data_IF_252310049610
#
_entry.id   IF_252310049610
#
_cell.length_a   1.000
_cell.length_b   1.000
_cell.length_c   1.000
_cell.angle_alpha   90.00
_cell.angle_beta   90.00
_cell.angle_gamma   90.00
#
_symmetry.space_group_name_H-M   'P 1'
#
loop_
_entity.id
_entity.type
_entity.pdbx_description
1 polymer ?
#
# COMPACT_ATOMS: atom_id res chain seq x y z
N UNK A 1 23.35 -6.65 -16.74
CA UNK A 1 23.22 -5.71 -16.00
C UNK A 1 22.76 -6.42 -14.36
N UNK A 2 23.75 -5.69 -13.01
CA UNK A 2 23.25 -5.70 -11.66
C UNK A 2 21.79 -4.94 -11.33
N UNK A 3 20.60 -5.49 -11.64
CA UNK A 3 19.81 -4.25 -11.04
C UNK A 3 19.28 -4.31 -10.00
N UNK A 4 18.80 -3.58 -9.10
CA UNK A 4 18.20 -3.38 -7.68
C UNK A 4 16.64 -3.90 -7.66
N UNK A 5 16.62 -4.65 -7.33
CA UNK A 5 15.03 -5.22 -6.71
C UNK A 5 14.08 -4.48 -5.47
N UNK A 6 13.28 -3.23 -5.44
CA UNK A 6 13.19 -2.38 -4.91
C UNK A 6 11.48 -2.86 -4.18
N UNK A 7 11.08 -3.35 -3.21
CA UNK A 7 10.12 -3.76 -3.14
C UNK A 7 8.53 -2.39 -2.51
N UNK A 8 7.38 -2.20 -2.77
CA UNK A 8 6.80 -0.92 -2.95
C UNK A 8 5.32 -2.02 -2.53
N UNK A 9 4.66 -1.40 -0.94
CA UNK A 9 3.36 -1.84 -0.56
C UNK A 9 2.84 -0.58 0.11
N UNK A 10 1.96 -0.79 -1.09
CA UNK A 10 0.57 0.37 -0.33
C UNK A 10 -0.46 0.17 -1.19
N UNK A 11 -1.67 0.34 -0.51
CA UNK A 11 -3.06 0.64 -1.14
C UNK A 11 -3.59 -0.89 -1.63
N UNK A 12 -2.97 -1.88 -0.79
CA UNK A 12 -3.28 -3.27 -1.25
C UNK A 12 -2.41 -3.71 -2.82
N UNK A 13 -1.42 -2.86 -3.09
CA UNK A 13 -0.62 -3.24 -4.71
C UNK A 13 0.65 -3.73 -3.40
N UNK A 14 1.46 -4.86 -3.90
CA UNK A 14 2.44 -5.23 -3.82
C UNK A 14 3.20 -5.68 -4.82
N UNK A 15 4.24 -4.55 -5.16
CA UNK A 15 5.11 -4.72 -6.59
C UNK A 15 6.52 -4.82 -6.28
N UNK A 16 7.19 -4.80 -7.09
CA UNK A 16 8.66 -5.27 -6.99
C UNK A 16 9.36 -4.41 -8.46
N UNK A 17 9.71 -3.05 -7.71
CA UNK A 17 10.46 -2.52 -9.24
C UNK A 17 12.02 -2.75 -9.24
N UNK A 18 12.58 -2.87 -10.36
CA UNK A 18 13.78 -2.98 -11.01
C UNK A 18 14.57 -2.06 -11.37
N UNK A 19 15.31 -1.69 -10.41
CA UNK A 19 16.21 -0.42 -10.68
C UNK A 19 17.24 -0.24 -11.07
N UNK A 20 17.88 0.31 -12.26
CA UNK A 20 19.33 0.63 -12.46
C UNK A 20 19.95 0.94 -11.65
N UNK A 21 21.56 0.87 -11.85
CA UNK A 21 22.22 1.45 -10.51
C UNK A 21 21.75 3.40 -10.47
N UNK A 22 21.62 3.96 -11.38
CA UNK A 22 21.79 5.29 -11.51
C UNK A 22 19.91 5.50 -10.57
N UNK A 23 19.23 4.81 -9.92
CA UNK A 23 17.75 4.57 -9.40
C UNK A 23 16.81 4.63 -10.61
N UNK A 24 16.86 4.33 -11.70
CA UNK A 24 15.62 4.83 -12.58
C UNK A 24 14.83 3.28 -12.68
N UNK A 25 13.76 3.36 -12.73
CA UNK A 25 12.76 1.97 -12.83
C UNK A 25 13.27 1.66 -13.65
N UNK A 26 13.40 0.62 -14.18
CA UNK A 26 13.26 0.29 -15.80
C UNK A 26 12.31 -1.19 -15.96
N UNK A 27 11.91 -1.74 -14.83
CA UNK A 27 10.51 -2.65 -14.73
C UNK A 27 10.37 -2.72 -13.72
N UNK A 28 9.05 -3.36 -13.90
CA UNK A 28 8.32 -3.76 -12.29
C UNK A 28 7.33 -5.46 -12.35
N UNK A 29 7.49 -5.95 -11.05
CA UNK A 29 6.41 -7.35 -11.22
C UNK A 29 5.33 -6.78 -10.32
N UNK A 30 4.28 -7.53 -10.45
CA UNK A 30 2.66 -7.66 -9.30
C UNK A 30 3.38 -9.08 -8.45
N UNK A 31 3.15 -8.75 -7.46
CA UNK A 31 3.91 -9.97 -6.45
C UNK A 31 2.64 -11.02 -6.56
N UNK A 32 1.25 -10.41 -6.56
CA UNK A 32 -0.27 -10.79 -6.23
C UNK A 32 -0.54 -11.55 -7.64
N UNK A 33 -0.23 -11.05 -8.50
CA UNK A 33 -0.64 -11.93 -9.61
C UNK A 33 0.82 -12.44 -10.44
N UNK A 34 2.10 -11.85 -10.74
CA UNK A 34 3.10 -12.71 -11.01
C UNK A 34 3.34 -11.91 -12.28
N UNK A 35 2.53 -10.37 -12.92
CA UNK A 35 2.93 -10.13 -14.01
C UNK A 35 3.75 -8.76 -13.98
N UNK A 36 4.91 -9.40 -14.95
CA UNK A 36 6.21 -8.66 -14.99
C UNK A 36 5.95 -7.60 -16.32
N UNK A 37 5.80 -6.06 -15.96
CA UNK A 37 5.90 -4.92 -17.02
C UNK A 37 7.14 -4.85 -16.99
N UNK A 38 7.97 -4.27 -18.58
CA UNK A 38 8.64 -3.70 -19.06
C UNK A 38 8.80 -2.34 -18.85
N UNK A 39 9.66 -1.58 -18.88
CA UNK A 39 9.44 -0.01 -18.96
C UNK A 39 10.57 0.37 -19.86
N UNK A 40 11.55 -0.37 -19.75
CA UNK A 40 13.09 -0.10 -20.94
C UNK A 40 12.77 -1.08 -21.77
N UNK A 41 12.64 -1.33 -22.99
CA UNK A 41 12.65 -2.64 -23.63
C UNK A 41 14.37 -2.73 -24.13
N UNK A 42 15.36 -1.89 -23.62
CA UNK A 42 16.75 -2.17 -23.94
C UNK A 42 16.98 -3.18 -23.10
N UNK A 43 16.60 -3.26 -21.54
CA UNK A 43 17.13 -4.11 -20.55
C UNK A 43 15.69 -5.10 -20.30
N UNK A 44 15.20 -5.78 -20.69
CA UNK A 44 13.65 -6.52 -21.33
C UNK A 44 14.30 -8.01 -20.80
N UNK A 45 15.45 -8.52 -20.91
CA UNK A 45 16.16 -9.49 -20.57
C UNK A 45 16.23 -9.68 -19.07
N UNK A 46 17.53 -8.65 -18.56
CA UNK A 46 17.94 -8.38 -17.72
C UNK A 46 16.83 -7.96 -16.40
N UNK A 47 15.55 -7.50 -16.72
CA UNK A 47 14.36 -7.09 -15.80
C UNK A 47 13.53 -8.34 -16.10
N UNK A 48 13.37 -9.03 -16.77
CA UNK A 48 12.68 -10.19 -16.88
C UNK A 48 13.54 -11.54 -15.79
N UNK A 49 14.74 -12.01 -15.94
CA UNK A 49 15.82 -12.66 -15.50
C UNK A 49 15.46 -12.03 -13.64
N UNK A 50 15.87 -11.03 -13.50
CA UNK A 50 15.70 -10.71 -11.46
C UNK A 50 14.56 -10.67 -11.53
N UNK A 51 13.72 -9.94 -12.30
CA UNK A 51 12.17 -10.45 -11.42
C UNK A 51 11.81 -11.42 -11.36
N UNK A 52 11.54 -12.74 -12.22
CA UNK A 52 11.77 -13.98 -12.53
C UNK A 52 12.22 -14.73 -11.06
N UNK A 53 13.36 -14.20 -11.12
CA UNK A 53 14.26 -14.67 -9.89
C UNK A 53 13.86 -14.40 -8.57
N UNK A 54 13.46 -13.49 -8.76
CA UNK A 54 12.24 -12.99 -7.37
C UNK A 54 11.17 -13.61 -6.81
N UNK A 55 10.37 -13.50 -8.31
CA UNK A 55 8.70 -14.43 -8.06
C UNK A 55 9.21 -15.74 -7.49
N UNK A 56 10.00 -16.31 -8.08
CA UNK A 56 10.27 -17.85 -7.41
C UNK A 56 11.15 -18.01 -6.07
N UNK A 57 11.63 -17.14 -5.51
CA UNK A 57 12.03 -17.02 -4.03
C UNK A 57 11.29 -16.42 -3.25
N UNK A 58 9.70 -15.40 -3.63
CA UNK A 58 9.33 -15.33 -2.99
C UNK A 58 8.57 -16.27 -2.00
N UNK A 59 8.60 -15.98 -0.51
CA UNK A 59 7.51 -17.26 -0.17
C UNK A 59 6.28 -17.08 -0.59
N UNK A 60 5.28 -17.72 -1.30
CA UNK A 60 3.86 -17.91 -1.20
C UNK A 60 3.77 -17.41 -0.15
N UNK A 61 2.55 -16.43 0.02
CA UNK A 61 1.84 -16.04 1.07
C UNK A 61 1.20 -17.50 1.74
N UNK A 62 1.55 -18.05 2.78
CA UNK A 62 1.04 -18.86 3.57
C UNK A 62 -0.15 -18.74 4.14
N UNK A 63 -0.88 -19.40 3.20
CA UNK A 63 -2.69 -19.27 3.92
C UNK A 63 -2.71 -19.45 5.11
N UNK A 64 -3.18 -18.64 6.31
CA UNK A 64 -3.23 -18.81 7.43
C UNK A 64 -3.31 -20.29 8.02
N UNK A 65 -2.07 -21.02 8.24
CA UNK A 65 -2.40 -22.51 8.32
C UNK A 65 -3.33 -22.45 9.98
N UNK A 66 -4.10 -23.46 9.27
CA UNK A 66 -5.43 -23.30 10.38
C UNK A 66 -4.76 -23.64 11.53
N UNK A 67 -4.90 -22.90 12.35
CA UNK A 67 -3.96 -22.24 13.85
C UNK A 67 -4.09 -23.45 14.68
N UNK A 68 -3.29 -24.27 15.16
CA UNK A 68 -3.07 -24.80 16.17
C UNK A 68 -4.70 -24.76 16.91
N UNK A 69 -5.26 -25.81 16.77
CA UNK A 69 -6.15 -25.83 17.70
C UNK A 69 -6.14 -25.70 19.09
N UNK A 70 -7.11 -24.22 19.03
CA UNK A 70 -7.34 -23.89 20.54
C UNK A 70 -6.24 -23.99 21.78
N UNK A 71 -5.33 -23.62 21.61
CA UNK A 71 -4.15 -23.18 22.98
C UNK A 71 -4.87 -21.93 23.04
N UNK A 72 -5.45 -21.75 24.52
CA UNK A 72 -6.44 -20.72 24.74
C UNK A 72 -5.97 -19.65 24.76
N UNK A 73 -6.51 -18.67 23.83
CA UNK A 73 -6.93 -17.64 23.65
C UNK A 73 -7.11 -16.85 25.17
N UNK A 74 -7.02 -15.72 25.69
CA UNK A 74 -7.32 -15.36 26.91
C UNK A 74 -8.92 -14.78 26.46
N UNK A 75 -9.78 -15.22 27.19
CA UNK A 75 -10.67 -14.71 27.15
C UNK A 75 -10.95 -13.07 26.95
N UNK A 76 -11.53 -12.18 25.90
CA UNK A 76 -11.36 -10.74 26.27
C UNK A 76 -12.63 -10.26 26.92
N UNK A 77 -12.52 -9.77 28.18
CA UNK A 77 -13.30 -9.13 28.59
C UNK A 77 -15.00 -8.90 27.39
N UNK A 78 -15.86 -9.06 28.02
CA UNK A 78 -17.35 -8.63 27.11
C UNK A 78 -17.18 -7.04 26.33
N UNK A 79 -17.04 -7.04 25.51
CA UNK A 79 -17.26 -5.52 25.06
C UNK A 79 -18.64 -5.38 25.74
N UNK A 80 -18.02 -3.77 26.47
CA UNK A 80 -19.12 -2.97 27.27
C UNK A 80 -19.53 -2.16 26.16
N UNK A 81 -20.28 -1.40 26.29
CA UNK A 81 -21.15 0.67 25.57
C UNK A 81 -20.46 1.12 26.06
N UNK A 82 -19.58 1.29 27.14
CA UNK A 82 -18.34 2.11 27.48
C UNK A 82 -17.02 2.40 26.74
N UNK A 83 -16.81 0.73 25.94
CA UNK A 83 -15.79 0.84 25.06
C UNK A 83 -16.01 0.59 23.74
N UNK A 84 -17.51 0.52 23.35
CA UNK A 84 -18.04 0.73 22.06
C UNK A 84 -17.79 2.18 21.75
N UNK A 85 -16.60 2.53 21.36
CA UNK A 85 -16.76 3.70 20.31
C UNK A 85 -17.22 4.26 19.21
N UNK A 86 -17.95 2.76 18.46
CA UNK A 86 -18.89 3.13 17.16
C UNK A 86 -20.11 4.31 17.21
N UNK A 87 -20.30 4.80 18.25
CA UNK A 87 -21.63 5.60 18.60
C UNK A 87 -20.74 6.77 19.15
N UNK A 88 -19.44 6.50 19.08
CA UNK A 88 -18.54 7.92 19.28
C UNK A 88 -18.99 8.95 18.43
N UNK A 89 -19.83 10.37 18.53
CA UNK A 89 -19.61 11.83 17.63
C UNK A 89 -18.31 12.10 17.98
N UNK A 90 -17.58 12.26 18.34
CA UNK A 90 -16.11 13.13 18.33
C UNK A 90 -15.79 13.61 17.71
N UNK A 91 -16.56 13.20 16.11
CA UNK A 91 -16.16 13.08 14.92
C UNK A 91 -17.07 13.60 13.73
N UNK A 92 -18.34 13.42 14.33
CA UNK A 92 -19.75 13.88 14.18
C UNK A 92 -19.32 15.25 13.49
N UNK A 93 -20.09 15.24 11.79
CA UNK A 93 -19.78 17.04 11.59
C UNK A 93 -20.31 18.04 12.82
N UNK A 94 -19.08 19.09 12.61
CA UNK A 94 -19.46 19.94 13.04
C UNK A 94 -19.98 21.12 12.36
N UNK A 95 -21.29 20.87 12.29
CA UNK A 95 -21.93 21.26 11.55
C UNK A 95 -22.31 23.08 11.94
N UNK A 96 -22.11 24.15 10.83
CA UNK A 96 -22.07 25.45 11.17
C UNK A 96 -21.09 26.37 11.54
N UNK A 97 -20.22 25.51 11.29
CA UNK A 97 -18.46 26.30 11.84
C UNK A 97 -17.97 27.04 10.34
N UNK A 98 -18.19 26.27 9.14
CA UNK A 98 -17.94 26.46 7.78
C UNK A 98 -19.17 26.40 6.98
N UNK A 99 -19.18 27.39 5.67
CA UNK A 99 -20.56 27.27 5.02
C UNK A 99 -20.18 26.44 3.85
N UNK A 100 -21.01 26.04 3.01
CA UNK A 100 -20.55 25.25 1.79
C UNK A 100 -19.46 25.69 1.44
N UNK A 101 -19.84 26.81 0.54
CA UNK A 101 -18.88 27.52 -0.24
C UNK A 101 -17.25 27.63 0.26
N UNK A 102 -16.95 27.99 1.76
CA UNK A 102 -16.05 27.40 2.52
C UNK A 102 -14.94 26.14 2.14
N UNK A 103 -16.02 24.98 2.76
CA UNK A 103 -15.46 24.04 2.52
C UNK A 103 -15.32 23.52 1.02
N UNK A 104 -15.98 23.76 -0.24
CA UNK A 104 -15.32 24.06 -1.41
C UNK A 104 -14.25 24.70 -1.25
N UNK A 105 -14.11 25.77 -1.38
CA UNK A 105 -12.74 26.37 -1.65
C UNK A 105 -11.61 26.10 -0.74
N UNK A 106 -11.77 25.08 0.76
CA UNK A 106 -10.36 24.68 1.11
C UNK A 106 -10.37 23.21 0.47
N UNK A 107 -11.61 22.45 0.32
CA UNK A 107 -11.25 21.38 -0.51
C UNK A 107 -10.37 21.95 -1.95
N UNK A 108 -10.63 22.75 -2.80
CA UNK A 108 -9.98 23.06 -4.32
C UNK A 108 -8.51 22.95 -3.77
N UNK A 109 -8.19 23.99 -2.40
CA UNK A 109 -6.44 24.24 -2.28
C UNK A 109 -6.18 22.80 -1.75
N UNK A 110 -6.55 22.15 -1.13
CA UNK A 110 -6.06 20.59 -0.70
C UNK A 110 -5.98 19.70 -1.96
N UNK A 111 -6.82 19.65 -3.17
CA UNK A 111 -6.57 19.07 -3.97
C UNK A 111 -5.57 19.83 -5.51
N UNK A 112 -5.13 21.07 -4.95
CA UNK A 112 -4.19 21.87 -6.06
C UNK A 112 -2.93 21.59 -5.37
N UNK A 113 -2.44 20.75 -6.38
CA UNK A 113 -1.13 20.52 -6.41
C UNK A 113 0.36 21.58 -6.07
N UNK A 114 0.14 22.86 -6.64
CA UNK A 114 0.38 23.47 -6.12
C UNK A 114 0.97 24.09 -4.89
N UNK A 115 -0.44 23.85 -4.24
CA UNK A 115 -0.51 24.12 -2.36
C UNK A 115 0.26 23.52 -1.75
N UNK A 116 0.67 22.46 -2.17
CA UNK A 116 2.01 21.48 -1.41
C UNK A 116 3.79 21.47 -1.96
N UNK A 117 3.19 22.39 -2.96
CA UNK A 117 4.88 22.59 -3.34
C UNK A 117 6.12 22.59 -3.18
N UNK A 118 5.78 22.65 -1.18
CA UNK A 118 6.90 23.69 -0.49
C UNK A 118 6.89 22.80 0.98
N UNK A 119 6.34 22.11 1.31
CA UNK A 119 6.37 20.81 2.32
C UNK A 119 7.67 20.07 1.82
#
# INVERSE_FOLDING_TARGET
MELKATRWKRYGHDRLYANVPDGTAVGWADLITGDITVLVDEYRDDVIAVLAHHLRNYPKPVLPQEAPEAEARPMLPPLTPADDLSTNRALAPLSGVLTAEQVERVYGVACHRQAWSLA
#
